data_IF_372127415830
#
_entry.id   IF_372127415830
#
_cell.length_a   1.000
_cell.length_b   1.000
_cell.length_c   1.000
_cell.angle_alpha   90.00
_cell.angle_beta   90.00
_cell.angle_gamma   90.00
#
_symmetry.space_group_name_H-M   'P 1'
#
loop_
_entity.id
_entity.type
_entity.pdbx_description
1 polymer ?
#
# COMPACT_ATOMS: atom_id res chain seq x y z
N UNK A 1 20.49 10.18 -27.86
CA UNK A 1 19.70 8.80 -27.37
C UNK A 1 19.43 8.76 -26.20
N UNK A 2 18.39 8.14 -25.84
CA UNK A 2 17.83 8.00 -24.31
C UNK A 2 18.63 7.15 -23.71
N UNK A 3 19.26 6.61 -22.82
CA UNK A 3 20.15 5.63 -22.25
C UNK A 3 18.52 4.14 -22.07
N UNK A 4 18.86 3.42 -21.27
CA UNK A 4 17.93 2.43 -20.80
C UNK A 4 17.86 2.49 -19.41
N UNK A 5 18.99 3.41 -18.62
CA UNK A 5 18.74 3.69 -17.44
C UNK A 5 18.18 5.21 -17.21
N UNK A 6 17.84 5.82 -18.43
CA UNK A 6 17.24 6.97 -18.19
C UNK A 6 15.61 6.47 -18.38
N UNK A 7 15.34 5.65 -19.43
CA UNK A 7 14.19 5.09 -19.14
C UNK A 7 13.42 4.26 -17.97
N UNK A 8 14.54 3.49 -17.15
CA UNK A 8 14.47 3.10 -16.05
C UNK A 8 14.39 3.95 -14.71
N UNK A 9 14.69 5.58 -14.88
CA UNK A 9 14.40 6.57 -13.67
C UNK A 9 13.08 6.60 -13.55
N UNK A 10 12.96 7.52 -15.18
CA UNK A 10 10.84 7.82 -15.30
C UNK A 10 10.19 6.78 -14.83
N UNK A 11 10.45 5.40 -15.28
CA UNK A 11 9.69 4.39 -14.84
C UNK A 11 9.09 4.99 -13.06
N UNK A 12 10.65 4.71 -12.68
CA UNK A 12 10.42 4.70 -10.92
C UNK A 12 10.04 6.25 -10.89
N UNK A 13 10.22 7.42 -10.94
CA UNK A 13 9.74 8.73 -10.77
C UNK A 13 8.09 8.27 -10.61
N UNK A 14 8.00 7.79 -12.22
CA UNK A 14 5.87 7.19 -12.16
C UNK A 14 5.82 6.50 -10.92
N UNK A 15 6.41 5.28 -10.85
CA UNK A 15 6.23 4.42 -9.53
C UNK A 15 6.15 5.16 -8.09
N UNK A 16 7.09 6.04 -7.84
CA UNK A 16 7.02 7.00 -6.68
C UNK A 16 5.95 8.12 -6.76
N UNK A 17 5.28 8.42 -7.78
CA UNK A 17 4.17 9.21 -7.70
C UNK A 17 2.75 8.02 -7.50
N UNK A 18 2.60 7.13 -7.94
CA UNK A 18 1.76 6.18 -8.12
C UNK A 18 1.66 5.94 -6.60
N UNK A 19 2.61 5.72 -5.61
CA UNK A 19 2.64 5.43 -4.13
C UNK A 19 1.80 6.76 -3.43
N UNK A 20 2.48 8.02 -3.89
CA UNK A 20 1.57 9.18 -3.31
C UNK A 20 0.41 9.27 -3.70
N UNK A 21 -0.15 9.10 -4.88
CA UNK A 21 -1.73 9.23 -4.83
C UNK A 21 -1.97 8.38 -4.63
N UNK A 22 -1.67 6.87 -4.43
CA UNK A 22 -2.47 5.57 -4.15
C UNK A 22 -2.59 6.03 -2.06
N UNK A 23 -1.63 6.50 -1.45
CA UNK A 23 -1.65 6.86 -0.23
C UNK A 23 -2.92 8.20 -0.01
N UNK A 24 -2.72 9.07 -0.80
CA UNK A 24 -4.16 10.17 -0.62
C UNK A 24 -5.03 9.82 -0.79
N UNK A 25 -5.19 9.03 -2.17
CA UNK A 25 -6.47 8.01 -2.37
C UNK A 25 -7.29 7.19 -1.33
N UNK A 26 -6.23 6.44 -0.80
CA UNK A 26 -6.65 6.11 0.41
C UNK A 26 -7.48 6.63 1.98
N UNK A 27 -6.17 7.54 2.04
CA UNK A 27 -6.60 8.38 3.08
C UNK A 27 -7.92 9.40 2.97
N UNK A 28 -8.05 9.54 1.62
CA UNK A 28 -9.44 9.93 1.74
C UNK A 28 -10.66 9.15 1.48
N UNK A 29 -10.36 8.06 0.58
CA UNK A 29 -11.46 6.94 1.38
C UNK A 29 -11.59 6.58 2.51
N UNK A 30 -10.57 6.41 3.19
CA UNK A 30 -10.94 6.12 4.75
C UNK A 30 -11.97 7.47 5.67
N UNK A 31 -11.84 8.85 5.26
CA UNK A 31 -12.37 9.68 5.76
C UNK A 31 -13.93 9.33 5.30
N UNK A 32 -14.42 9.15 4.07
CA UNK A 32 -15.27 9.44 3.50
C UNK A 32 -16.37 7.67 3.95
N UNK A 33 -15.07 7.01 4.24
CA UNK A 33 -16.12 5.62 5.19
C UNK A 33 -17.05 5.75 6.17
N UNK A 34 -18.09 5.27 5.96
CA UNK A 34 -19.32 4.49 6.89
C UNK A 34 -18.74 3.63 7.66
N UNK A 35 -18.06 2.69 7.27
CA UNK A 35 -17.58 1.70 8.49
C UNK A 35 -16.14 1.54 9.00
N UNK A 36 -16.34 1.32 10.00
CA UNK A 36 -15.01 1.43 10.71
C UNK A 36 -13.80 0.50 10.38
N UNK A 37 -14.46 -1.04 9.95
CA UNK A 37 -13.59 -1.76 9.87
C UNK A 37 -13.08 -1.61 8.41
N UNK A 38 -13.84 -0.80 7.34
CA UNK A 38 -13.44 -0.16 6.04
C UNK A 38 -12.12 0.89 5.98
N UNK A 39 -12.58 1.80 7.00
CA UNK A 39 -11.83 3.25 7.44
C UNK A 39 -10.38 2.40 7.77
N UNK A 40 -10.55 1.45 8.85
CA UNK A 40 -8.94 0.87 9.74
C UNK A 40 -7.90 -0.02 8.45
N UNK A 41 -9.10 -0.50 7.48
CA UNK A 41 -8.19 -1.45 6.27
C UNK A 41 -7.78 -0.36 5.48
N UNK A 42 -7.92 0.90 4.60
CA UNK A 42 -8.09 1.72 4.31
C UNK A 42 -6.90 2.80 4.81
N UNK A 43 -6.98 2.81 5.92
CA UNK A 43 -5.84 3.37 6.71
C UNK A 43 -4.41 2.59 6.67
N UNK A 44 -4.55 1.37 6.84
CA UNK A 44 -3.70 0.29 6.42
C UNK A 44 -2.82 0.18 5.33
N UNK A 45 -3.99 0.30 4.11
CA UNK A 45 -2.87 -0.07 2.85
C UNK A 45 -2.10 1.26 2.86
N UNK A 46 -2.84 2.97 2.98
CA UNK A 46 -2.51 4.05 3.17
C UNK A 46 -0.86 3.73 3.43
N UNK A 47 -0.63 3.36 5.08
CA UNK A 47 0.26 3.16 6.15
C UNK A 47 1.42 2.19 4.94
N UNK A 48 1.24 1.56 4.13
CA UNK A 48 2.32 0.49 3.57
C UNK A 48 2.33 1.49 1.98
N UNK A 49 1.75 2.19 0.76
CA UNK A 49 2.19 3.18 0.10
C UNK A 49 3.52 3.87 0.53
N UNK A 50 3.28 4.02 1.89
CA UNK A 50 4.77 4.94 2.45
C UNK A 50 5.58 3.70 2.22
N UNK A 51 5.51 2.64 2.53
CA UNK A 51 6.64 1.65 3.03
C UNK A 51 7.17 1.57 0.96
N UNK A 52 6.10 1.29 0.20
CA UNK A 52 6.41 0.96 -1.07
C UNK A 52 7.17 2.01 -1.92
N UNK A 53 6.77 3.69 -1.12
CA UNK A 53 7.01 4.83 -2.09
C UNK A 53 8.87 4.73 -1.82
N UNK A 54 9.32 4.80 -0.29
CA UNK A 54 10.65 4.10 0.16
C UNK A 54 11.19 3.46 -0.34
N UNK A 55 10.71 2.02 -0.37
CA UNK A 55 11.51 1.02 -1.74
C UNK A 55 11.75 1.64 -2.99
N UNK A 56 10.93 2.22 -3.48
CA UNK A 56 11.03 3.16 -4.81
C UNK A 56 12.14 3.88 -5.20
N UNK A 57 11.92 4.70 -4.08
CA UNK A 57 13.31 5.81 -3.76
C UNK A 57 14.53 5.44 -3.64
N UNK A 58 14.89 4.39 -2.69
CA UNK A 58 15.87 3.26 -2.32
C UNK A 58 16.33 2.91 -3.85
N UNK A 59 15.50 2.44 -4.71
CA UNK A 59 16.10 1.46 -6.10
C UNK A 59 16.27 2.75 -7.06
N UNK A 60 16.00 3.67 -7.09
CA UNK A 60 16.26 4.90 -7.82
C UNK A 60 17.66 5.10 -7.70
N UNK A 61 17.83 5.82 -6.38
CA UNK A 61 18.95 6.43 -6.00
C UNK A 61 19.97 5.36 -5.68
N UNK A 62 19.74 3.80 -5.88
CA UNK A 62 21.18 3.07 -6.15
C UNK A 62 21.10 2.66 -7.91
N UNK A 63 19.91 3.09 -8.58
CA UNK A 63 20.33 3.01 -10.14
C UNK A 63 20.79 4.35 -10.72
N UNK A 64 20.00 5.48 -10.08
CA UNK A 64 21.16 6.77 -10.60
C UNK A 64 22.76 6.95 -10.34
N UNK A 65 23.13 6.58 -9.09
CA UNK A 65 24.41 6.61 -8.25
C UNK A 65 25.25 5.26 -8.83
N UNK A 66 24.63 4.14 -8.94
CA UNK A 66 25.48 2.76 -8.99
C UNK A 66 25.50 2.48 -9.79
N UNK A 67 24.29 2.31 -10.37
CA UNK A 67 24.35 1.59 -11.89
C UNK A 67 23.65 0.44 -11.86
N UNK A 68 23.17 0.13 -10.44
CA UNK A 68 23.19 -1.32 -10.31
C UNK A 68 21.71 -1.42 -9.33
N UNK A 69 21.32 -2.43 -9.48
CA UNK A 69 20.09 -2.81 -8.55
C UNK A 69 20.50 -3.03 -7.17
N UNK A 70 20.13 -2.34 -5.98
CA UNK A 70 20.16 -2.57 -4.40
C UNK A 70 19.67 -4.25 -3.96
N UNK A 71 20.70 -4.73 -3.63
CA UNK A 71 20.11 -5.72 -2.53
C UNK A 71 19.13 -5.74 -1.94
N UNK A 72 18.20 -6.71 -1.74
CA UNK A 72 16.91 -6.64 -0.85
C UNK A 72 17.17 -7.63 0.08
N UNK A 73 16.79 -7.27 1.49
CA UNK A 73 16.59 -7.97 2.63
C UNK A 73 15.45 -7.76 3.47
N UNK A 74 14.32 -7.35 2.38
CA UNK A 74 12.95 -7.07 2.41
C UNK A 74 12.03 -8.85 3.37
N UNK A 75 11.69 -8.37 4.45
CA UNK A 75 11.12 -9.22 5.38
C UNK A 75 9.84 -9.03 5.51
N UNK A 76 9.00 -9.52 4.46
CA UNK A 76 7.19 -9.59 4.57
C UNK A 76 6.82 -9.91 6.36
N UNK A 77 5.51 -8.99 6.36
CA UNK A 77 4.82 -9.16 7.71
C UNK A 77 4.05 -10.51 7.63
N UNK A 78 3.70 -11.74 7.02
CA UNK A 78 3.24 -12.52 6.15
C UNK A 78 1.69 -12.38 5.77
N UNK A 79 1.25 -11.02 5.90
CA UNK A 79 0.01 -10.67 6.74
C UNK A 79 -0.19 -10.29 7.96
N UNK A 80 -0.20 -10.25 8.43
CA UNK A 80 -0.04 -10.07 10.14
C UNK A 80 -1.04 -9.41 10.54
N UNK A 81 -0.62 -7.92 9.96
CA UNK A 81 -1.59 -6.78 10.03
C UNK A 81 -3.11 -6.96 9.49
N UNK A 82 -3.34 -7.33 8.34
CA UNK A 82 -4.33 -7.76 7.99
C UNK A 82 -5.51 -8.92 8.50
N UNK A 83 -4.84 -9.99 9.08
CA UNK A 83 -4.80 -10.58 10.21
C UNK A 83 -5.21 -10.16 11.32
N UNK A 84 -4.55 -9.43 12.26
CA UNK A 84 -5.10 -8.65 13.17
C UNK A 84 -5.97 -7.51 12.84
N UNK A 85 -6.08 -7.07 11.65
CA UNK A 85 -7.28 -5.91 11.75
C UNK A 85 -8.70 -7.12 11.52
N UNK A 86 -9.08 -7.64 10.89
CA UNK A 86 -9.73 -9.10 10.36
C UNK A 86 -10.47 -9.35 12.02
N UNK A 87 -9.30 -10.13 12.99
CA UNK A 87 -9.54 -10.89 13.84
C UNK A 87 -10.49 -9.90 14.71
N UNK A 88 -9.95 -8.50 15.24
CA UNK A 88 -10.08 -7.55 16.06
C UNK A 88 -12.14 -7.48 15.17
N UNK A 89 -12.13 -6.97 14.31
CA UNK A 89 -13.20 -7.26 13.55
C UNK A 89 -14.01 -8.38 14.07
N UNK A 90 -13.69 -9.46 14.03
CA UNK A 90 -14.70 -10.69 14.16
C UNK A 90 -14.89 -11.02 15.86
N UNK A 91 -14.20 -10.11 16.76
CA UNK A 91 -14.73 -9.85 18.04
C UNK A 91 -15.39 -8.65 18.28
N UNK A 92 -15.39 -7.64 17.90
CA UNK A 92 -16.32 -6.56 17.43
C UNK A 92 -17.94 -7.10 17.52
N UNK A 93 -17.56 -7.82 16.54
CA UNK A 93 -19.53 -8.35 15.90
C UNK A 93 -19.77 -9.35 16.87
N UNK A 94 -18.96 -10.38 17.66
CA UNK A 94 -19.74 -11.53 17.79
C UNK A 94 -20.22 -12.27 16.93
N UNK A 95 -20.38 -13.52 17.48
CA UNK A 95 -20.79 -14.79 16.56
C UNK A 95 -21.96 -14.69 15.61
N UNK A 96 -22.88 -13.97 15.71
CA UNK A 96 -24.11 -13.58 15.02
C UNK A 96 -24.52 -12.68 13.92
N UNK A 97 -22.98 -12.78 12.80
CA UNK A 97 -23.34 -12.14 11.66
C UNK A 97 -24.10 -12.40 10.80
N UNK A 98 -25.50 -12.28 10.31
CA UNK A 98 -26.16 -12.31 8.76
C UNK A 98 -25.47 -11.13 8.19
N UNK A 99 -25.32 -11.79 6.95
CA UNK A 99 -24.35 -11.16 5.55
C UNK A 99 -25.54 -10.24 5.30
N UNK A 100 -25.71 -8.92 5.39
CA UNK A 100 -26.78 -8.44 4.21
C UNK A 100 -26.74 -9.06 3.06
N UNK A 101 -27.58 -9.28 2.40
CA UNK A 101 -28.52 -10.07 1.31
C UNK A 101 -27.75 -9.89 -0.20
N UNK A 102 -27.53 -8.37 -0.28
CA UNK A 102 -26.91 -7.60 -1.19
C UNK A 102 -26.32 -6.40 -0.91
N UNK A 103 -24.53 -6.17 -1.61
CA UNK A 103 -23.82 -5.21 -1.32
C UNK A 103 -23.24 -4.82 -2.58
N UNK A 104 -23.78 -5.19 -3.84
CA UNK A 104 -23.73 -5.40 -6.06
C UNK A 104 -25.07 -4.94 -6.11
N UNK A 105 -25.20 -3.70 -6.54
CA UNK A 105 -26.46 -2.87 -7.11
C UNK A 105 -25.01 -2.59 -8.97
#
# INVERSE_FOLDING_TARGET
MTTEQDKTLEVLQIAIQMEIDGKEYYLKASQESANELGKKLLQSLAAEEDIHRQKFEEIYDAIRNKKAWPTTDFQPDGGKRLRTIFARATEEIGSNIKAPTTEFD
#
